data_IF_448110357297
#
_entry.id   IF_448110357297
#
_cell.length_a   1.000
_cell.length_b   1.000
_cell.length_c   1.000
_cell.angle_alpha   90.00
_cell.angle_beta   90.00
_cell.angle_gamma   90.00
#
_symmetry.space_group_name_H-M   'P 1'
#
loop_
_entity.id
_entity.type
_entity.pdbx_description
1 polymer ?
#
# COMPACT_ATOMS: atom_id res chain seq x y z
N UNK A 1 54.83 -26.40 20.45
CA UNK A 1 53.93 -26.51 21.42
C UNK A 1 53.72 -25.32 21.24
N UNK A 2 52.19 -25.39 20.74
CA UNK A 2 50.96 -24.18 20.20
C UNK A 2 49.90 -23.96 21.62
N UNK A 3 50.08 -23.38 22.02
CA UNK A 3 49.04 -23.02 22.75
C UNK A 3 47.47 -22.98 22.57
N UNK A 4 46.48 -23.71 23.07
CA UNK A 4 44.74 -23.45 22.73
C UNK A 4 44.89 -22.12 22.78
N UNK A 5 43.95 -21.68 21.75
CA UNK A 5 43.36 -20.45 21.53
C UNK A 5 41.90 -20.21 22.85
N UNK A 6 41.43 -19.62 23.24
CA UNK A 6 40.87 -19.39 24.90
C UNK A 6 39.38 -19.03 24.12
N UNK A 7 39.03 -19.11 23.07
CA UNK A 7 37.87 -17.79 22.40
C UNK A 7 37.06 -18.40 21.87
N UNK A 8 36.66 -19.34 21.57
CA UNK A 8 35.67 -20.49 21.09
C UNK A 8 34.57 -20.47 22.07
N UNK A 9 34.09 -19.39 22.65
CA UNK A 9 32.71 -19.58 23.54
C UNK A 9 31.87 -19.27 22.40
N UNK A 10 31.04 -20.59 22.90
CA UNK A 10 29.74 -20.89 22.27
C UNK A 10 28.56 -20.12 23.17
N UNK A 11 28.14 -19.36 22.46
CA UNK A 11 27.06 -18.67 23.76
C UNK A 11 25.99 -19.42 24.61
N UNK A 12 25.99 -19.10 25.27
CA UNK A 12 24.88 -19.87 26.09
C UNK A 12 23.76 -20.19 25.45
N UNK A 13 23.09 -20.89 25.62
CA UNK A 13 21.56 -21.33 24.98
C UNK A 13 20.71 -20.43 25.77
N UNK A 14 20.35 -19.18 25.23
CA UNK A 14 19.60 -18.29 26.46
C UNK A 14 18.27 -19.21 26.82
N UNK A 15 17.76 -18.99 28.08
CA UNK A 15 16.38 -19.46 28.78
C UNK A 15 15.74 -18.60 28.18
N UNK A 16 15.61 -17.75 27.42
CA UNK A 16 14.66 -16.81 27.00
C UNK A 16 13.88 -16.97 25.81
N UNK A 17 12.52 -17.01 26.12
CA UNK A 17 11.20 -17.43 24.41
C UNK A 17 12.02 -15.90 23.85
N UNK A 18 11.36 -15.29 22.64
CA UNK A 18 11.81 -14.89 21.50
C UNK A 18 11.30 -13.73 22.11
N UNK A 19 9.92 -13.10 23.02
CA UNK A 19 9.38 -12.19 23.73
C UNK A 19 10.09 -10.95 23.98
N UNK A 20 11.18 -12.61 25.16
CA UNK A 20 11.71 -12.12 26.13
C UNK A 20 13.20 -11.15 25.58
N UNK A 21 13.48 -11.74 24.23
CA UNK A 21 14.57 -11.03 23.88
C UNK A 21 13.98 -10.07 22.95
N UNK A 22 12.82 -10.11 22.44
CA UNK A 22 12.41 -8.60 21.87
C UNK A 22 12.40 -7.76 22.84
N UNK A 23 11.54 -8.11 24.22
CA UNK A 23 11.10 -6.81 24.70
C UNK A 23 12.83 -5.82 26.04
N UNK A 24 14.12 -7.50 26.10
CA UNK A 24 15.63 -7.19 26.09
C UNK A 24 16.08 -5.93 25.32
N UNK A 25 15.89 -5.87 23.99
CA UNK A 25 16.32 -5.35 23.05
C UNK A 25 15.50 -3.96 22.59
N UNK A 26 14.75 -4.16 22.88
CA UNK A 26 13.14 -3.27 22.40
C UNK A 26 12.94 -3.19 20.82
N UNK A 27 12.79 -4.21 20.44
CA UNK A 27 12.69 -4.81 18.95
C UNK A 27 10.76 -4.77 18.87
N UNK A 28 10.76 -4.29 18.07
CA UNK A 28 9.34 -3.29 17.39
C UNK A 28 8.62 -4.68 16.84
N UNK A 29 7.50 -5.45 17.08
CA UNK A 29 7.31 -6.67 16.44
C UNK A 29 7.09 -6.41 15.18
N UNK A 30 7.26 -7.16 14.58
CA UNK A 30 7.03 -7.92 12.80
C UNK A 30 5.83 -7.46 12.50
N UNK A 31 5.23 -6.61 11.49
CA UNK A 31 4.36 -6.01 11.38
C UNK A 31 3.62 -6.60 9.73
N UNK A 32 3.38 -8.24 9.43
CA UNK A 32 3.03 -8.41 8.19
C UNK A 32 2.45 -7.98 7.46
N UNK A 33 2.21 -7.57 6.22
CA UNK A 33 1.47 -6.39 5.15
C UNK A 33 -0.18 -7.33 5.28
N UNK A 34 -0.78 -6.30 5.82
CA UNK A 34 -2.38 -6.62 5.27
C UNK A 34 -3.56 -7.47 7.14
N UNK A 35 -2.12 -7.22 7.94
CA UNK A 35 -2.68 -7.69 9.51
C UNK A 35 -2.97 -7.03 10.06
N UNK A 36 -3.06 -5.45 10.11
CA UNK A 36 -3.59 -4.37 10.54
C UNK A 36 -4.64 -3.02 9.44
N UNK A 37 -5.70 -3.22 10.37
CA UNK A 37 -6.47 -1.80 9.31
C UNK A 37 -5.90 -0.81 9.20
N UNK A 38 -4.54 -0.18 9.65
CA UNK A 38 -3.66 0.63 9.42
C UNK A 38 -2.71 0.36 8.47
N UNK A 39 -3.02 -1.11 8.04
CA UNK A 39 -1.79 -1.26 6.87
C UNK A 39 -3.06 -1.47 5.63
N UNK A 40 -4.10 -0.63 5.87
CA UNK A 40 -5.67 -0.74 4.43
C UNK A 40 -4.22 0.28 3.36
N UNK A 41 -4.22 -0.12 1.72
CA UNK A 41 -3.49 0.47 1.16
C UNK A 41 -3.98 1.72 0.87
N UNK A 42 -3.17 3.10 0.47
CA UNK A 42 -4.21 4.31 1.00
C UNK A 42 -4.42 4.91 -0.79
N UNK A 43 -3.49 3.62 -1.51
CA UNK A 43 -4.26 3.92 -3.08
C UNK A 43 -5.09 2.28 -3.72
N UNK A 44 -5.94 3.12 -4.32
CA UNK A 44 -6.35 1.59 -5.48
C UNK A 44 -6.31 1.59 -7.07
N UNK A 45 -5.78 0.88 -7.64
CA UNK A 45 -5.72 0.53 -9.28
C UNK A 45 -7.29 0.09 -9.77
N UNK A 46 -7.72 1.26 -10.39
CA UNK A 46 -8.94 0.79 -11.21
C UNK A 46 -8.66 1.02 -12.70
N UNK A 47 -9.55 0.30 -13.48
CA UNK A 47 -10.26 0.26 -14.47
C UNK A 47 -11.11 1.33 -15.43
N UNK A 48 -10.32 2.24 -16.10
CA UNK A 48 -10.92 3.52 -16.56
C UNK A 48 -11.52 3.44 -17.84
N UNK A 49 -12.67 3.46 -18.55
CA UNK A 49 -12.98 3.16 -20.03
C UNK A 49 -12.94 4.57 -20.34
N UNK A 50 -12.32 5.02 -21.22
CA UNK A 50 -12.50 6.28 -21.91
C UNK A 50 -13.72 6.92 -22.63
N UNK A 51 -14.42 7.73 -22.21
CA UNK A 51 -15.67 8.29 -23.11
C UNK A 51 -15.71 8.22 -24.50
N UNK A 52 -14.22 8.65 -24.75
CA UNK A 52 -14.07 9.04 -26.30
C UNK A 52 -13.38 7.86 -27.53
N UNK A 53 -12.90 6.87 -26.68
CA UNK A 53 -12.69 5.84 -27.86
C UNK A 53 -12.54 4.50 -27.21
N UNK A 54 -13.31 4.60 -26.02
CA UNK A 54 -14.02 3.25 -25.50
C UNK A 54 -12.69 2.02 -25.43
N UNK A 55 -11.98 2.53 -24.92
CA UNK A 55 -10.35 2.00 -24.40
C UNK A 55 -10.27 2.09 -22.97
N UNK A 56 -9.79 0.98 -22.35
CA UNK A 56 -9.66 1.08 -20.78
C UNK A 56 -8.22 0.80 -20.54
N UNK A 57 -7.81 1.82 -19.69
CA UNK A 57 -6.95 1.75 -19.31
C UNK A 57 -6.48 1.60 -17.41
N UNK A 58 -5.08 1.57 -16.79
CA UNK A 58 -5.45 1.44 -15.37
C UNK A 58 -5.50 2.84 -14.94
N UNK A 59 -5.93 3.25 -13.82
CA UNK A 59 -5.22 4.72 -13.10
C UNK A 59 -5.43 4.21 -11.95
N UNK A 60 -4.15 5.13 -10.94
CA UNK A 60 -4.41 5.09 -9.21
C UNK A 60 -5.32 6.24 -8.76
N UNK A 61 -5.91 5.63 -7.66
CA UNK A 61 -7.03 6.62 -6.80
C UNK A 61 -6.25 7.04 -5.50
N UNK A 62 -6.16 7.88 -4.63
CA UNK A 62 -6.40 7.99 -3.17
C UNK A 62 -7.38 8.00 -2.82
N UNK A 63 -6.78 6.67 -1.79
CA UNK A 63 -8.33 6.13 -0.62
C UNK A 63 -8.32 7.40 0.50
N UNK A 64 -8.93 8.39 -0.37
CA UNK A 64 -9.08 9.32 0.88
C UNK A 64 -10.77 9.56 1.57
N UNK A 65 -10.85 10.26 2.88
CA UNK A 65 -12.21 10.65 3.08
C UNK A 65 -12.97 11.54 2.14
N UNK A 66 -12.06 12.64 1.18
CA UNK A 66 -12.21 13.52 0.97
C UNK A 66 -12.46 13.03 -0.88
N UNK A 67 -13.36 13.67 -1.94
CA UNK A 67 -13.63 13.89 -3.19
C UNK A 67 -12.57 14.35 -3.55
N UNK A 68 -11.56 13.69 -4.79
CA UNK A 68 -11.32 14.04 -5.67
C UNK A 68 -11.53 14.36 -7.28
N UNK A 69 -11.12 15.06 -7.76
CA UNK A 69 -10.94 15.79 -9.55
C UNK A 69 -10.22 15.50 -10.23
N UNK A 70 -10.04 15.13 -11.09
CA UNK A 70 -8.61 14.89 -11.88
C UNK A 70 -8.88 14.81 -13.40
N UNK A 71 -8.49 16.29 -13.88
CA UNK A 71 -8.44 15.97 -15.29
C UNK A 71 -7.09 15.35 -15.76
N UNK A 72 -7.05 14.24 -16.90
CA UNK A 72 -5.97 13.40 -17.41
C UNK A 72 -6.52 13.84 -18.95
N UNK A 73 -5.45 13.47 -19.69
CA UNK A 73 -5.72 13.01 -21.28
C UNK A 73 -5.64 11.33 -21.78
N UNK A 74 -6.61 10.79 -22.51
CA UNK A 74 -6.60 9.47 -22.92
C UNK A 74 -5.47 9.12 -23.31
N UNK A 75 -4.33 8.06 -22.92
CA UNK A 75 -3.22 7.59 -23.32
C UNK A 75 -3.33 7.03 -24.64
N UNK A 76 -4.68 6.56 -25.04
CA UNK A 76 -4.87 5.92 -26.73
C UNK A 76 -5.21 7.19 -27.80
N UNK A 77 -5.80 8.16 -26.80
CA UNK A 77 -6.94 8.43 -27.89
C UNK A 77 -6.36 10.38 -28.19
N UNK A 78 -5.54 10.85 -26.56
CA UNK A 78 -5.23 12.07 -26.37
C UNK A 78 -6.42 12.81 -25.82
N UNK A 79 -7.95 12.19 -26.07
CA UNK A 79 -8.63 13.31 -25.49
C UNK A 79 -8.88 13.63 -23.88
N UNK A 80 -9.37 14.34 -23.50
CA UNK A 80 -9.18 14.88 -22.32
C UNK A 80 -10.43 14.31 -21.51
N UNK A 81 -10.36 14.11 -20.12
CA UNK A 81 -10.95 13.10 -19.18
C UNK A 81 -10.92 13.47 -17.64
N UNK A 82 -12.30 13.88 -17.61
CA UNK A 82 -12.30 14.41 -15.94
C UNK A 82 -12.49 13.54 -15.34
N UNK A 83 -12.02 12.77 -14.49
CA UNK A 83 -12.21 11.53 -13.51
C UNK A 83 -12.97 11.90 -12.44
N UNK A 84 -13.14 12.13 -11.35
CA UNK A 84 -14.51 12.30 -10.41
C UNK A 84 -14.72 11.17 -9.50
N UNK A 85 -13.79 10.55 -8.59
CA UNK A 85 -13.70 9.92 -7.23
C UNK A 85 -14.03 10.05 -6.41
N UNK A 86 -15.23 9.54 -5.26
CA UNK A 86 -15.41 9.70 -3.98
C UNK A 86 -15.79 8.88 -3.13
N UNK A 87 -16.06 8.93 -2.06
CA UNK A 87 -16.73 7.77 -0.94
C UNK A 87 -18.09 7.78 -1.64
N UNK A 88 -18.78 6.97 -1.38
CA UNK A 88 -20.16 6.24 -1.47
C UNK A 88 -20.54 6.23 -0.08
N UNK A 89 -19.82 5.63 0.96
CA UNK A 89 -20.41 5.22 2.15
C UNK A 89 -19.37 5.43 3.24
N UNK A 90 -19.66 5.08 4.38
CA UNK A 90 -18.79 5.08 5.00
C UNK A 90 -17.84 3.63 5.67
N UNK A 91 -18.55 2.56 4.56
CA UNK A 91 -17.99 0.60 4.56
C UNK A 91 -16.95 0.88 3.66
N UNK A 92 -16.67 1.55 2.62
CA UNK A 92 -15.52 2.03 2.17
C UNK A 92 -15.81 1.76 0.55
N UNK A 93 -17.02 1.95 0.17
CA UNK A 93 -17.33 1.86 -1.26
C UNK A 93 -17.31 3.19 -1.57
N UNK A 94 -16.75 3.21 -3.09
CA UNK A 94 -16.22 4.42 -3.73
C UNK A 94 -16.61 4.59 -5.16
N UNK A 95 -17.20 5.74 -5.98
CA UNK A 95 -17.60 6.07 -7.27
C UNK A 95 -16.68 6.70 -7.87
N UNK A 96 -16.30 6.30 -9.23
CA UNK A 96 -15.89 6.76 -10.04
C UNK A 96 -16.71 7.39 -10.86
N UNK A 97 -16.96 8.71 -11.49
CA UNK A 97 -17.57 9.18 -12.82
C UNK A 97 -16.71 9.33 -13.83
N UNK A 98 -16.71 8.99 -14.98
CA UNK A 98 -15.76 9.33 -16.08
C UNK A 98 -16.85 10.21 -17.28
N UNK A 99 -15.72 11.60 -17.25
CA UNK A 99 -16.67 12.46 -18.45
C UNK A 99 -15.49 12.79 -19.22
N UNK A 100 -16.29 13.16 -20.51
CA UNK A 100 -15.41 13.98 -21.13
C UNK A 100 -15.48 15.73 -21.16
N UNK A 101 -13.77 15.97 -20.82
CA UNK A 101 -13.31 17.08 -20.42
C UNK A 101 -13.55 17.75 -22.17
N UNK A 102 -14.13 18.99 -21.85
CA UNK A 102 -14.28 19.79 -22.92
C UNK A 102 -15.25 19.26 -24.44
#
# INVERSE_FOLDING_TARGET
>A
MGSPNPSAQTPPISTFNAEQIDLMYGLDPIYEPGQQARQCPLTVWLEVCCPHCWRSYGSEFELGSDSEIRIEDCPQCCGAIELQFQPEDEHGHYRLDVNRAY
#
